data_IF_423073850228
#
_entry.id   IF_423073850228
#
_cell.length_a   1.000
_cell.length_b   1.000
_cell.length_c   1.000
_cell.angle_alpha   90.00
_cell.angle_beta   90.00
_cell.angle_gamma   90.00
#
_symmetry.space_group_name_H-M   'P 1'
#
loop_
_entity.id
_entity.type
_entity.pdbx_description
1 polymer ?
#
# COMPACT_ATOMS: atom_id res chain seq x y z
N UNK A 1 -22.17 -29.31 46.42
CA UNK A 1 -21.68 -29.77 44.76
C UNK A 1 -22.14 -28.22 43.89
N UNK A 2 -21.39 -27.70 43.86
CA UNK A 2 -21.60 -25.93 42.92
C UNK A 2 -21.84 -26.51 41.73
N UNK A 3 -22.88 -26.42 40.96
CA UNK A 3 -23.15 -26.76 39.99
C UNK A 3 -23.12 -25.28 38.91
N UNK A 4 -21.86 -25.79 38.38
CA UNK A 4 -21.23 -24.87 37.27
C UNK A 4 -22.42 -24.05 36.32
N UNK A 5 -23.30 -22.96 36.09
CA UNK A 5 -24.16 -22.85 35.08
C UNK A 5 -23.42 -22.40 33.63
N UNK A 6 -23.87 -23.01 32.63
CA UNK A 6 -23.03 -22.44 31.67
C UNK A 6 -23.70 -21.07 30.55
N UNK A 7 -23.22 -20.54 29.95
CA UNK A 7 -24.39 -19.36 28.95
C UNK A 7 -25.35 -20.23 28.31
N UNK A 8 -26.53 -19.40 28.37
CA UNK A 8 -27.56 -19.88 27.36
C UNK A 8 -27.29 -20.03 26.82
N UNK A 9 -28.38 -21.14 25.53
CA UNK A 9 -27.81 -21.35 24.04
C UNK A 9 -28.73 -20.18 23.61
N UNK A 10 -29.12 -19.66 23.79
CA UNK A 10 -29.59 -18.56 23.18
C UNK A 10 -28.67 -17.18 23.46
N UNK A 11 -27.95 -17.03 24.73
CA UNK A 11 -27.10 -15.66 24.34
C UNK A 11 -25.76 -16.36 23.83
N UNK A 12 -25.31 -17.72 23.80
CA UNK A 12 -24.29 -18.40 23.14
C UNK A 12 -24.27 -17.94 20.94
N UNK A 13 -25.31 -17.99 20.79
CA UNK A 13 -25.42 -17.77 19.39
C UNK A 13 -25.66 -15.94 19.21
N UNK A 14 -25.54 -15.64 20.10
CA UNK A 14 -25.86 -14.00 19.95
C UNK A 14 -24.44 -13.58 20.00
N UNK A 15 -23.45 -14.13 20.87
CA UNK A 15 -22.17 -13.55 21.08
C UNK A 15 -21.28 -13.95 19.82
N UNK A 16 -21.64 -15.35 19.40
CA UNK A 16 -20.88 -15.93 18.47
C UNK A 16 -21.14 -15.02 17.31
N UNK A 17 -22.37 -14.66 16.47
CA UNK A 17 -23.06 -13.64 15.56
C UNK A 17 -22.24 -12.66 15.01
N UNK A 18 -22.23 -11.90 16.79
CA UNK A 18 -21.98 -10.22 17.21
C UNK A 18 -19.92 -10.60 17.05
N UNK A 19 -19.74 -11.46 17.38
CA UNK A 19 -18.05 -11.83 17.09
C UNK A 19 -17.57 -12.00 15.86
N UNK A 20 -18.37 -13.04 15.07
CA UNK A 20 -18.26 -13.24 13.70
C UNK A 20 -18.11 -12.04 12.61
N UNK A 21 -19.17 -11.37 12.63
CA UNK A 21 -19.74 -9.83 11.71
C UNK A 21 -18.19 -8.97 12.11
N UNK A 22 -17.84 -8.92 13.62
CA UNK A 22 -16.71 -8.27 14.20
C UNK A 22 -15.61 -8.24 13.24
N UNK A 23 -14.99 -9.60 13.44
CA UNK A 23 -14.05 -10.14 12.54
C UNK A 23 -13.78 -10.30 11.30
N UNK A 24 -15.23 -10.62 10.69
CA UNK A 24 -15.22 -10.64 9.44
C UNK A 24 -15.05 -9.09 8.51
N UNK A 25 -15.91 -8.11 9.20
CA UNK A 25 -15.35 -6.31 8.80
C UNK A 25 -14.08 -6.27 9.10
N UNK A 26 -13.45 -6.05 10.12
CA UNK A 26 -11.93 -6.24 10.97
C UNK A 26 -10.94 -6.65 9.72
N UNK A 27 -11.20 -8.34 8.64
CA UNK A 27 -10.10 -8.78 8.07
C UNK A 27 -10.87 -8.21 6.70
N UNK A 28 -11.77 -7.68 6.20
CA UNK A 28 -11.51 -6.82 5.34
C UNK A 28 -11.23 -6.22 5.23
N UNK A 29 -11.56 -4.90 5.89
CA UNK A 29 -11.00 -4.01 6.17
C UNK A 29 -9.17 -3.96 5.75
N UNK A 30 -8.70 -4.83 6.88
CA UNK A 30 -7.07 -4.76 6.43
C UNK A 30 -6.77 -5.99 5.60
N UNK A 31 -7.33 -6.31 4.90
CA UNK A 31 -6.99 -6.62 3.72
C UNK A 31 -6.99 -5.46 2.38
N UNK A 32 -7.38 -5.02 2.49
CA UNK A 32 -8.14 -3.78 1.36
C UNK A 32 -6.58 -2.69 1.79
N UNK A 33 -6.60 -2.94 3.17
CA UNK A 33 -4.96 -1.40 3.52
C UNK A 33 -4.13 -2.16 3.10
N UNK A 34 -3.79 -3.49 2.69
CA UNK A 34 -2.62 -4.13 2.38
C UNK A 34 -2.47 -4.07 0.85
N UNK A 35 -3.80 -4.21 0.48
CA UNK A 35 -3.39 -3.76 -1.36
C UNK A 35 -3.01 -2.70 -1.62
N UNK A 36 -3.30 -1.55 -1.17
CA UNK A 36 -2.37 -0.54 -1.06
C UNK A 36 -0.85 -0.16 -1.68
N UNK A 37 -0.56 -1.22 -0.64
CA UNK A 37 0.84 -1.07 -0.44
C UNK A 37 1.70 -1.71 -1.11
N UNK A 38 0.63 -2.75 -1.69
CA UNK A 38 1.73 -4.04 -2.93
C UNK A 38 1.17 -3.63 -3.93
N UNK A 39 -0.19 -2.90 -4.30
CA UNK A 39 -0.81 -2.55 -5.59
C UNK A 39 0.13 -1.19 -6.32
N UNK A 40 1.10 -0.65 -5.63
CA UNK A 40 1.52 0.68 -5.88
C UNK A 40 3.01 0.35 -6.75
N UNK A 41 2.79 0.92 -7.80
CA UNK A 41 3.91 1.03 -8.61
C UNK A 41 4.85 2.11 -9.10
N UNK A 42 5.92 1.92 -8.51
CA UNK A 42 6.84 3.19 -9.12
C UNK A 42 7.46 2.98 -10.04
N UNK A 43 7.37 3.83 -10.86
CA UNK A 43 7.74 3.67 -12.71
C UNK A 43 7.82 5.36 -13.03
N UNK A 44 9.12 5.63 -13.20
CA UNK A 44 9.37 6.65 -13.94
C UNK A 44 10.11 6.06 -15.10
N UNK A 45 9.81 7.02 -16.90
CA UNK A 45 9.58 7.04 -17.96
C UNK A 45 10.90 8.31 -18.30
N UNK A 46 12.01 7.84 -18.84
CA UNK A 46 12.76 8.56 -19.53
C UNK A 46 12.31 8.94 -21.12
N UNK A 47 11.28 10.50 -21.39
CA UNK A 47 10.74 10.58 -22.60
C UNK A 47 12.06 11.33 -23.22
N UNK A 48 13.03 12.01 -22.81
CA UNK A 48 14.36 12.13 -23.50
C UNK A 48 15.24 12.64 -22.24
N UNK A 49 16.71 12.60 -23.13
CA UNK A 49 17.85 13.07 -22.16
C UNK A 49 18.97 13.56 -22.83
N UNK A 50 18.81 14.76 -23.15
CA UNK A 50 20.28 15.16 -23.93
C UNK A 50 21.24 16.03 -23.39
N UNK A 51 22.56 16.14 -23.49
CA UNK A 51 23.62 16.87 -22.81
C UNK A 51 24.15 17.50 -23.50
N UNK A 52 24.18 19.38 -23.39
CA UNK A 52 25.15 20.54 -24.00
C UNK A 52 25.98 20.39 -23.42
N UNK A 53 27.39 20.95 -24.33
CA UNK A 53 28.38 21.08 -23.45
C UNK A 53 28.56 22.81 -23.06
N UNK A 54 28.78 23.01 -21.77
CA UNK A 54 28.85 24.33 -21.11
C UNK A 54 29.95 24.61 -21.22
N UNK A 55 29.92 26.06 -20.67
CA UNK A 55 31.38 26.52 -20.22
C UNK A 55 32.10 26.14 -19.44
N UNK A 56 33.26 24.92 -19.44
CA UNK A 56 33.63 24.36 -18.12
C UNK A 56 32.40 22.75 -17.71
N UNK A 57 31.76 22.29 -18.37
CA UNK A 57 31.76 21.32 -18.41
C UNK A 57 30.39 20.62 -19.48
N UNK A 58 29.48 20.23 -18.49
CA UNK A 58 28.08 19.51 -19.58
C UNK A 58 26.89 19.74 -18.94
N UNK A 59 26.11 20.11 -19.59
CA UNK A 59 24.60 20.37 -18.70
C UNK A 59 23.71 19.49 -18.99
N UNK A 60 23.10 18.69 -18.78
CA UNK A 60 22.35 17.44 -19.00
C UNK A 60 20.79 17.53 -18.42
N UNK A 61 20.22 18.00 -19.54
CA UNK A 61 18.84 18.05 -19.29
C UNK A 61 18.18 16.38 -19.86
N UNK A 62 17.47 16.27 -18.36
CA UNK A 62 16.68 15.24 -18.67
C UNK A 62 14.84 15.24 -18.51
N UNK A 63 14.08 14.99 -19.00
CA UNK A 63 12.73 15.29 -18.58
C UNK A 63 11.86 13.66 -18.85
N UNK A 64 11.56 13.24 -17.20
CA UNK A 64 11.05 12.28 -16.73
C UNK A 64 9.36 12.16 -16.49
N UNK A 65 8.43 11.19 -17.10
CA UNK A 65 7.69 11.30 -16.43
C UNK A 65 7.08 9.97 -15.65
N UNK A 66 6.29 10.23 -14.89
CA UNK A 66 5.93 9.45 -13.90
C UNK A 66 4.59 8.71 -14.61
N UNK A 67 5.35 7.61 -14.54
CA UNK A 67 3.85 6.51 -15.52
C UNK A 67 3.07 5.46 -14.26
N UNK A 68 4.06 5.36 -13.18
CA UNK A 68 3.95 4.95 -11.57
C UNK A 68 2.37 5.04 -11.47
N UNK A 69 1.85 4.65 -10.28
CA UNK A 69 0.98 4.58 -9.27
C UNK A 69 1.12 5.81 -7.92
N UNK A 70 2.15 5.85 -7.58
CA UNK A 70 2.95 6.53 -6.49
C UNK A 70 3.78 7.31 -6.97
N UNK A 71 4.00 8.68 -6.27
CA UNK A 71 5.51 9.27 -6.26
C UNK A 71 6.53 8.39 -5.84
N UNK A 72 7.31 8.60 -6.81
CA UNK A 72 8.54 7.85 -7.34
C UNK A 72 9.79 9.38 -6.87
N UNK A 73 11.01 9.37 -6.20
CA UNK A 73 12.13 10.45 -6.17
C UNK A 73 13.03 9.53 -7.37
N UNK A 74 14.07 10.48 -7.91
CA UNK A 74 15.45 10.33 -8.40
C UNK A 74 16.57 10.26 -7.18
N UNK A 75 17.30 9.09 -7.01
CA UNK A 75 18.17 8.93 -5.84
C UNK A 75 19.75 9.02 -6.49
N UNK A 76 19.89 8.56 -7.48
CA UNK A 76 21.22 8.32 -8.28
C UNK A 76 21.01 8.99 -9.82
N UNK A 77 21.98 9.74 -10.71
CA UNK A 77 21.84 9.70 -11.68
C UNK A 77 23.44 9.72 -12.29
N UNK A 78 23.96 8.03 -13.51
CA UNK A 78 24.69 8.42 -13.72
C UNK A 78 24.84 8.70 -15.62
N UNK A 79 25.75 9.24 -15.72
CA UNK A 79 26.09 9.85 -16.86
C UNK A 79 27.78 9.23 -17.89
#
# INVERSE_FOLDING_TARGET
MVKRRGISPVIATVIIVAVTIAVAIAVAFWMTGIVGLFTAAEKLEITYAYAEPDAGGWTVTIRVNNTGTTTTSIDMVII
#
